data_IF_441463154705
#
_entry.id   IF_441463154705
#
_cell.length_a   1.000
_cell.length_b   1.000
_cell.length_c   1.000
_cell.angle_alpha   90.00
_cell.angle_beta   90.00
_cell.angle_gamma   90.00
#
_symmetry.space_group_name_H-M   'P 1'
#
loop_
_entity.id
_entity.type
_entity.pdbx_description
1 polymer ?
#
# COMPACT_ATOMS: atom_id res chain seq x y z
N UNK A 1 0.90 -12.31 -51.60
CA UNK A 1 0.18 -11.07 -50.45
C UNK A 1 -0.56 -11.71 -50.01
N UNK A 2 -0.42 -12.18 -48.33
CA UNK A 2 -0.58 -12.63 -47.28
C UNK A 2 -1.93 -11.77 -46.45
N UNK A 3 -2.99 -12.16 -47.03
CA UNK A 3 -3.93 -10.96 -46.29
C UNK A 3 -4.73 -11.70 -44.74
N UNK A 4 -4.40 -10.94 -43.40
CA UNK A 4 -4.76 -11.47 -42.41
C UNK A 4 -6.05 -11.60 -42.24
N UNK A 5 -6.88 -11.06 -42.91
CA UNK A 5 -8.47 -11.24 -42.88
C UNK A 5 -9.14 -12.67 -43.34
N UNK A 6 -8.23 -13.33 -44.41
CA UNK A 6 -8.73 -14.56 -44.87
C UNK A 6 -8.61 -15.91 -43.88
N UNK A 7 -8.33 -15.56 -42.45
CA UNK A 7 -7.70 -16.55 -41.70
C UNK A 7 -8.16 -16.48 -40.47
N UNK A 8 -9.27 -17.41 -40.02
CA UNK A 8 -9.55 -17.26 -38.60
C UNK A 8 -8.26 -17.20 -37.37
N UNK A 9 -8.63 -16.45 -36.12
CA UNK A 9 -7.77 -16.27 -35.14
C UNK A 9 -7.93 -16.96 -34.37
N UNK A 10 -6.57 -17.63 -33.85
CA UNK A 10 -6.71 -18.62 -33.49
C UNK A 10 -5.53 -18.53 -31.61
N UNK A 11 -6.46 -18.83 -30.59
CA UNK A 11 -5.49 -18.84 -29.63
C UNK A 11 -4.59 -19.99 -28.60
N UNK A 12 -3.72 -19.94 -28.28
CA UNK A 12 -2.74 -21.38 -27.97
C UNK A 12 -2.70 -21.07 -26.60
N UNK A 13 -2.87 -22.16 -26.24
CA UNK A 13 -2.23 -22.44 -24.55
C UNK A 13 -1.45 -23.70 -24.31
N UNK A 14 0.10 -23.24 -24.17
CA UNK A 14 1.00 -23.65 -23.63
C UNK A 14 1.07 -24.30 -22.28
N UNK A 15 0.17 -25.23 -22.32
CA UNK A 15 -0.04 -26.38 -21.13
C UNK A 15 1.23 -27.09 -20.59
N UNK A 16 1.22 -26.40 -19.40
CA UNK A 16 2.99 -27.09 -18.61
C UNK A 16 2.92 -28.44 -18.57
N UNK A 17 2.43 -29.39 -19.50
CA UNK A 17 2.52 -30.95 -19.01
C UNK A 17 1.65 -31.83 -19.94
N UNK A 18 2.15 -32.88 -20.10
CA UNK A 18 1.55 -34.31 -21.71
C UNK A 18 0.10 -34.17 -21.61
N UNK A 19 -0.62 -33.29 -22.36
CA UNK A 19 -2.00 -33.84 -22.20
C UNK A 19 -2.51 -34.93 -23.16
N UNK A 20 -2.70 -36.37 -21.85
CA UNK A 20 -3.34 -37.46 -22.43
C UNK A 20 -4.84 -37.29 -22.52
N UNK A 21 -5.62 -36.47 -21.74
CA UNK A 21 -6.89 -36.03 -21.88
C UNK A 21 -7.10 -34.66 -21.79
N UNK A 22 -8.03 -34.30 -23.03
CA UNK A 22 -7.86 -32.62 -23.37
C UNK A 22 -9.20 -32.11 -22.03
N UNK A 23 -10.33 -32.99 -21.85
CA UNK A 23 -11.65 -32.08 -21.62
C UNK A 23 -10.82 -32.15 -19.46
N UNK A 24 -9.78 -32.77 -19.02
CA UNK A 24 -9.43 -32.47 -18.16
C UNK A 24 -8.97 -31.54 -17.83
N UNK A 25 -7.89 -31.50 -18.81
CA UNK A 25 -6.92 -30.03 -18.94
C UNK A 25 -7.22 -28.92 -19.49
N UNK A 26 -8.53 -28.67 -19.98
CA UNK A 26 -9.31 -27.81 -19.66
C UNK A 26 -10.42 -27.90 -18.51
N UNK A 27 -10.68 -28.38 -17.72
CA UNK A 27 -11.01 -28.54 -16.54
C UNK A 27 -9.79 -27.89 -15.47
N UNK A 28 -8.90 -28.04 -15.88
CA UNK A 28 -7.33 -27.94 -14.75
C UNK A 28 -7.48 -26.32 -15.29
N UNK A 29 -7.67 -25.92 -16.08
CA UNK A 29 -7.89 -24.32 -16.46
C UNK A 29 -9.01 -23.48 -16.30
N UNK A 30 -9.84 -24.04 -15.11
CA UNK A 30 -11.45 -23.80 -14.58
C UNK A 30 -12.61 -24.04 -15.77
N UNK A 31 -12.44 -24.59 -16.88
CA UNK A 31 -13.04 -24.97 -17.89
C UNK A 31 -13.20 -24.06 -19.03
N UNK A 32 -13.88 -24.38 -20.19
CA UNK A 32 -13.90 -23.67 -21.54
C UNK A 32 -14.74 -22.07 -21.17
N UNK A 33 -15.64 -21.90 -20.41
CA UNK A 33 -16.34 -20.52 -19.94
C UNK A 33 -15.00 -19.61 -19.52
N UNK A 34 -14.20 -20.22 -18.04
CA UNK A 34 -13.19 -19.43 -17.85
C UNK A 34 -12.10 -18.73 -18.79
N UNK A 35 -11.97 -20.00 -19.24
CA UNK A 35 -10.66 -19.83 -20.50
C UNK A 35 -10.90 -18.71 -21.37
N UNK A 36 -12.53 -18.79 -21.97
CA UNK A 36 -12.93 -17.09 -22.65
C UNK A 36 -13.02 -16.27 -22.10
N UNK A 37 -13.76 -16.21 -20.71
CA UNK A 37 -13.58 -14.61 -20.41
C UNK A 37 -12.15 -14.27 -19.89
N UNK A 38 -11.49 -15.04 -19.34
CA UNK A 38 -9.94 -14.86 -19.65
C UNK A 38 -9.36 -13.93 -20.75
N UNK A 39 -9.81 -14.84 -21.44
CA UNK A 39 -9.21 -14.24 -22.88
C UNK A 39 -9.75 -13.02 -23.54
N UNK A 40 -11.23 -12.59 -23.42
CA UNK A 40 -12.03 -11.38 -23.63
C UNK A 40 -11.73 -10.72 -22.89
N UNK A 41 -10.79 -10.42 -21.45
CA UNK A 41 -10.62 -9.74 -20.51
C UNK A 41 -9.19 -9.59 -20.49
N UNK A 42 -8.34 -10.15 -21.53
CA UNK A 42 -7.43 -10.41 -21.62
C UNK A 42 -6.35 -10.28 -20.05
N UNK A 43 -7.00 -11.03 -19.35
CA UNK A 43 -6.50 -11.31 -18.28
C UNK A 43 -5.48 -12.83 -17.68
N UNK A 44 -4.46 -13.20 -17.52
CA UNK A 44 -3.69 -14.30 -17.34
C UNK A 44 -5.00 -15.69 -17.29
N UNK A 45 -4.58 -16.46 -17.41
CA UNK A 45 -4.98 -17.98 -16.97
C UNK A 45 -5.06 -18.61 -16.26
N UNK A 46 -5.91 -19.01 -15.14
CA UNK A 46 -5.29 -19.82 -13.77
C UNK A 46 -5.33 -21.25 -14.47
N UNK A 47 -4.32 -21.98 -13.84
CA UNK A 47 -3.88 -23.57 -13.65
C UNK A 47 -4.41 -23.99 -12.18
N UNK A 48 -5.31 -25.10 -12.12
CA UNK A 48 -4.96 -25.95 -10.62
C UNK A 48 -5.15 -26.82 -11.23
N UNK A 49 -4.01 -27.63 -10.47
CA UNK A 49 -3.78 -29.24 -10.56
C UNK A 49 -4.78 -29.80 -9.95
N UNK A 50 -5.26 -29.48 -8.80
CA UNK A 50 -6.47 -30.03 -8.34
C UNK A 50 -7.65 -28.96 -8.29
N UNK A 51 -8.31 -28.98 -9.32
CA UNK A 51 -9.77 -28.10 -8.76
C UNK A 51 -10.78 -27.84 -8.11
N UNK A 52 -10.67 -29.09 -7.27
CA UNK A 52 -11.90 -29.38 -6.07
C UNK A 52 -11.17 -28.91 -5.43
N UNK A 53 -9.92 -28.71 -5.02
CA UNK A 53 -9.35 -28.08 -3.76
C UNK A 53 -9.18 -26.81 -3.79
N UNK A 54 -9.89 -26.08 -3.04
CA UNK A 54 -10.06 -24.45 -2.88
C UNK A 54 -8.62 -23.84 -2.64
N UNK A 55 -7.85 -24.59 -1.90
CA UNK A 55 -6.49 -24.34 -1.37
C UNK A 55 -5.23 -24.55 -2.36
N UNK A 56 -5.09 -25.05 -3.45
CA UNK A 56 -4.77 -25.92 -4.42
C UNK A 56 -4.11 -23.94 -4.60
N UNK A 57 -2.82 -24.23 -5.09
CA UNK A 57 -1.57 -22.91 -5.49
C UNK A 57 -2.13 -23.24 -6.67
N UNK A 58 -2.11 -21.69 -7.25
CA UNK A 58 -2.68 -21.54 -8.63
C UNK A 58 -1.29 -20.96 -9.40
N UNK A 59 -0.93 -21.45 -11.01
CA UNK A 59 -0.54 -21.14 -11.79
C UNK A 59 -0.51 -20.16 -12.50
N UNK A 60 -0.35 -19.16 -12.93
CA UNK A 60 -1.00 -18.15 -13.84
C UNK A 60 0.16 -18.06 -15.56
N UNK A 61 -0.95 -17.96 -16.40
CA UNK A 61 -0.12 -17.52 -17.51
C UNK A 61 0.40 -16.38 -17.97
N UNK A 62 1.54 -16.34 -18.39
CA UNK A 62 1.75 -15.49 -19.09
C UNK A 62 1.23 -14.77 -20.48
N UNK A 63 0.78 -13.32 -20.98
CA UNK A 63 -0.24 -13.45 -21.92
C UNK A 63 0.51 -13.21 -22.86
N UNK A 64 0.94 -13.30 -23.90
CA UNK A 64 1.78 -12.74 -24.96
C UNK A 64 0.96 -12.69 -26.38
N UNK A 65 0.79 -11.24 -27.16
CA UNK A 65 -0.07 -10.94 -28.01
C UNK A 65 0.92 -10.72 -28.65
N UNK A 66 0.19 -12.49 -30.23
CA UNK A 66 1.04 -12.67 -31.15
C UNK A 66 0.89 -11.68 -32.30
N UNK A 67 0.15 -11.14 -32.38
CA UNK A 67 0.01 -10.00 -33.64
C UNK A 67 1.04 -8.74 -33.34
N UNK A 68 1.09 -8.41 -31.85
CA UNK A 68 1.96 -7.66 -31.70
C UNK A 68 3.33 -7.70 -32.58
N UNK A 69 3.44 -7.52 -33.96
CA UNK A 69 4.44 -6.93 -34.89
C UNK A 69 5.35 -6.10 -34.49
N UNK A 70 6.59 -6.82 -33.39
CA UNK A 70 7.80 -6.20 -33.05
C UNK A 70 9.12 -6.35 -33.69
N UNK A 71 9.33 -7.80 -34.41
CA UNK A 71 10.22 -8.13 -35.24
C UNK A 71 9.56 -8.99 -36.82
N UNK A 72 8.38 -8.17 -37.33
CA UNK A 72 7.82 -8.94 -38.67
C UNK A 72 7.62 -10.02 -39.03
N UNK A 73 7.65 -10.95 -37.64
CA UNK A 73 7.19 -12.77 -37.99
C UNK A 73 5.84 -13.05 -37.23
N UNK A 74 5.11 -13.16 -38.51
CA UNK A 74 3.82 -14.01 -38.15
C UNK A 74 3.78 -15.56 -37.71
N UNK A 75 2.78 -16.03 -36.36
CA UNK A 75 2.84 -17.43 -36.07
C UNK A 75 1.28 -17.68 -36.55
N UNK A 76 1.36 -19.06 -37.41
CA UNK A 76 0.27 -19.55 -37.95
C UNK A 76 0.27 -20.51 -37.67
N UNK A 77 -0.99 -21.21 -37.67
CA UNK A 77 -1.17 -22.73 -37.02
C UNK A 77 -1.27 -23.72 -38.54
N UNK A 78 -0.91 -24.14 -38.53
CA UNK A 78 -0.61 -25.35 -39.92
C UNK A 78 -1.21 -26.83 -39.49
N UNK A 79 -1.21 -27.77 -40.15
CA UNK A 79 -1.83 -29.22 -40.14
C UNK A 79 -0.65 -29.67 -41.29
N UNK A 80 -0.30 -30.19 -40.85
CA UNK A 80 0.67 -30.72 -41.45
C UNK A 80 -0.10 -32.72 -41.65
N UNK A 81 -0.22 -33.07 -42.94
CA UNK A 81 -0.93 -34.36 -43.24
C UNK A 81 0.79 -35.33 -44.45
N UNK A 82 1.27 -36.29 -43.61
CA UNK A 82 1.64 -37.09 -44.83
C UNK A 82 1.60 -38.26 -45.12
N UNK A 83 1.65 -38.92 -45.38
CA UNK A 83 1.26 -40.94 -46.47
C UNK A 83 2.04 -40.97 -45.49
N UNK A 84 1.22 -42.52 -44.80
CA UNK A 84 2.03 -43.27 -44.36
C UNK A 84 3.71 -44.15 -45.45
N UNK A 85 2.61 -44.18 -46.53
CA UNK A 85 3.61 -45.03 -47.74
C UNK A 85 4.90 -44.42 -48.59
N UNK A 86 4.52 -42.85 -48.23
CA UNK A 86 5.39 -41.97 -49.36
C UNK A 86 5.66 -40.70 -47.66
N UNK A 87 6.78 -40.78 -47.52
CA UNK A 87 7.11 -39.59 -46.56
C UNK A 87 7.98 -38.19 -47.24
N UNK A 88 7.66 -38.46 -48.85
CA UNK A 88 8.16 -36.81 -49.73
C UNK A 88 6.74 -36.26 -49.66
N UNK A 89 5.72 -37.04 -49.77
CA UNK A 89 4.37 -36.28 -49.81
C UNK A 89 3.69 -35.82 -48.63
N UNK A 90 3.72 -34.32 -48.81
CA UNK A 90 3.72 -33.59 -47.68
C UNK A 90 2.42 -32.72 -47.84
N UNK A 91 1.01 -32.76 -47.45
CA UNK A 91 -0.23 -31.75 -47.52
C UNK A 91 -0.20 -30.93 -46.17
N UNK A 92 -0.12 -29.52 -46.92
CA UNK A 92 -0.06 -28.71 -45.45
C UNK A 92 -1.52 -27.95 -45.84
N UNK A 93 -2.30 -28.12 -44.49
CA UNK A 93 -3.90 -27.24 -44.30
C UNK A 93 -3.39 -25.95 -43.56
N UNK A 94 -3.66 -24.68 -44.23
CA UNK A 94 -3.29 -24.08 -42.97
C UNK A 94 -4.62 -23.27 -42.47
N UNK A 95 -4.53 -23.62 -40.85
CA UNK A 95 -5.71 -23.26 -40.13
C UNK A 95 -5.79 -22.27 -39.67
N UNK A 96 -5.05 -21.13 -39.48
CA UNK A 96 -5.25 -20.09 -38.96
C UNK A 96 -4.24 -19.28 -37.99
N UNK A 97 -4.62 -17.54 -38.04
CA UNK A 97 -3.60 -17.20 -37.56
C UNK A 97 -3.33 -16.80 -36.06
N UNK A 98 -2.23 -16.75 -35.24
CA UNK A 98 -2.02 -17.30 -33.83
C UNK A 98 -2.12 -15.55 -33.08
N UNK A 99 -3.23 -15.63 -32.76
CA UNK A 99 -3.52 -14.05 -31.99
C UNK A 99 -2.77 -13.74 -30.90
N UNK A 100 -3.20 -14.80 -29.82
CA UNK A 100 -2.27 -14.76 -28.23
C UNK A 100 -1.93 -16.50 -28.29
N UNK A 101 -0.95 -15.90 -27.65
CA UNK A 101 -0.40 -16.95 -26.47
C UNK A 101 -0.06 -17.07 -25.39
N UNK A 102 -0.94 -18.10 -24.42
CA UNK A 102 -0.81 -18.15 -23.08
C UNK A 102 0.03 -18.83 -22.57
N UNK A 103 1.32 -18.99 -21.93
CA UNK A 103 2.54 -19.92 -21.63
C UNK A 103 2.92 -19.64 -20.51
N UNK A 104 2.72 -21.18 -19.62
CA UNK A 104 2.87 -21.07 -18.01
C UNK A 104 4.57 -21.08 -17.76
N UNK A 105 5.39 -20.05 -18.14
CA UNK A 105 6.56 -20.39 -17.46
C UNK A 105 6.99 -19.97 -15.97
N UNK A 106 6.31 -19.58 -15.48
CA UNK A 106 6.29 -19.14 -14.23
C UNK A 106 6.43 -20.24 -13.47
N UNK A 107 7.33 -20.25 -11.78
CA UNK A 107 7.07 -21.70 -11.05
C UNK A 107 5.51 -21.50 -10.09
N UNK A 108 4.97 -22.55 -9.93
CA UNK A 108 3.76 -22.67 -8.37
C UNK A 108 4.81 -21.65 -7.25
N UNK A 109 3.73 -21.28 -6.91
CA UNK A 109 3.33 -20.88 -5.35
C UNK A 109 3.58 -21.84 -4.52
N UNK A 110 4.35 -22.00 -3.11
CA UNK A 110 4.79 -22.92 -2.04
C UNK A 110 3.02 -23.46 -1.65
N UNK A 111 2.69 -24.55 -1.58
CA UNK A 111 1.76 -25.66 -0.83
C UNK A 111 1.57 -26.05 0.25
N UNK A 112 0.67 -25.19 0.79
CA UNK A 112 0.41 -25.96 2.25
C UNK A 112 -0.99 -26.81 2.38
N UNK A 113 -0.96 -27.72 2.39
CA UNK A 113 -2.23 -29.04 2.20
C UNK A 113 -2.96 -28.64 4.10
N UNK A 114 -4.05 -29.07 4.09
CA UNK A 114 -5.04 -28.94 5.21
C UNK A 114 -5.22 -30.46 5.62
N UNK A 115 -3.88 -30.73 6.13
CA UNK A 115 -3.76 -31.85 6.50
C UNK A 115 -3.43 -32.29 8.18
N UNK A 116 -4.49 -32.82 8.79
CA UNK A 116 -3.29 -33.07 10.37
C UNK A 116 -2.91 -34.14 10.18
N UNK A 117 -1.58 -34.78 10.52
CA UNK A 117 -0.64 -36.17 10.66
C UNK A 117 -1.76 -36.54 12.16
N UNK A 118 -2.50 -37.82 12.07
CA UNK A 118 -2.62 -38.50 13.20
C UNK A 118 -1.65 -39.04 14.42
N UNK A 119 -1.48 -38.54 15.92
CA UNK A 119 -0.83 -39.63 16.43
C UNK A 119 -0.62 -40.78 16.40
N UNK A 120 0.24 -41.62 15.94
CA UNK A 120 0.75 -42.91 16.22
C UNK A 120 0.25 -43.67 14.71
N UNK A 121 0.31 -43.22 13.89
CA UNK A 121 -0.56 -43.70 12.08
C UNK A 121 0.46 -42.58 11.38
N UNK A 122 1.02 -43.51 10.04
CA UNK A 122 1.14 -42.48 9.00
C UNK A 122 -0.13 -41.70 7.96
N UNK A 123 -1.04 -41.72 8.44
CA UNK A 123 -2.60 -41.21 8.07
C UNK A 123 -2.87 -39.97 8.19
N UNK A 124 -3.08 -39.29 7.11
CA UNK A 124 -3.62 -37.75 7.70
C UNK A 124 -4.98 -37.89 7.47
N UNK A 125 -5.02 -36.94 8.33
CA UNK A 125 -6.69 -36.55 8.28
C UNK A 125 -6.94 -34.76 7.51
N UNK A 126 -7.94 -34.86 6.67
CA UNK A 126 -8.37 -33.98 5.94
C UNK A 126 -9.58 -32.87 6.83
N UNK A 127 -8.55 -31.72 7.21
CA UNK A 127 -9.65 -30.96 7.39
C UNK A 127 -10.50 -29.79 6.50
N UNK A 128 -10.02 -30.04 5.40
CA UNK A 128 -11.66 -28.99 4.62
C UNK A 128 -12.76 -29.17 4.59
N UNK A 129 -13.43 -30.50 5.20
CA UNK A 129 -14.46 -30.97 5.46
C UNK A 129 -15.22 -29.73 6.87
N UNK A 130 -13.48 -29.63 7.85
CA UNK A 130 -14.32 -29.41 9.06
C UNK A 130 -13.73 -27.64 8.53
N UNK A 131 -13.08 -27.36 8.05
CA UNK A 131 -12.87 -25.79 7.45
C UNK A 131 -13.79 -24.96 6.74
N UNK A 132 -14.54 -25.42 5.90
CA UNK A 132 -15.19 -25.19 4.80
C UNK A 132 -16.57 -25.86 4.94
N UNK A 133 -18.06 -25.78 5.46
CA UNK A 133 -18.75 -25.90 5.53
C UNK A 133 -19.03 -26.64 4.10
N UNK A 134 -19.59 -27.66 3.68
CA UNK A 134 -19.88 -28.68 1.97
C UNK A 134 -21.44 -27.85 1.70
N UNK A 135 -21.96 -28.12 2.39
CA UNK A 135 -23.92 -27.33 2.77
C UNK A 135 -24.14 -26.02 3.22
N UNK A 136 -25.47 -25.77 3.17
CA UNK A 136 -26.17 -24.66 4.39
C UNK A 136 -26.50 -25.64 5.70
N UNK A 137 -27.02 -26.72 6.06
CA UNK A 137 -26.99 -27.21 6.79
C UNK A 137 -25.76 -27.26 7.41
N UNK A 138 -24.68 -27.77 7.19
CA UNK A 138 -23.12 -27.54 7.88
C UNK A 138 -22.88 -26.78 8.53
N UNK A 139 -23.37 -25.59 7.56
CA UNK A 139 -22.90 -24.33 8.09
C UNK A 139 -23.55 -23.60 9.24
N UNK A 140 -24.61 -23.74 9.33
CA UNK A 140 -25.46 -23.51 10.59
C UNK A 140 -24.97 -23.89 11.73
N UNK A 141 -25.12 -25.13 11.96
CA UNK A 141 -23.84 -26.14 12.83
C UNK A 141 -22.76 -25.20 13.70
N UNK A 142 -22.32 -24.71 12.49
CA UNK A 142 -21.39 -24.12 13.43
C UNK A 142 -21.53 -22.49 14.01
N UNK A 143 -22.81 -21.99 13.77
CA UNK A 143 -23.02 -20.83 14.28
C UNK A 143 -24.31 -21.40 15.90
N UNK A 144 -24.95 -22.86 15.97
CA UNK A 144 -25.05 -23.22 17.04
C UNK A 144 -24.41 -23.97 18.12
N UNK A 145 -23.45 -24.65 17.51
CA UNK A 145 -22.21 -24.68 18.39
C UNK A 145 -21.91 -24.09 19.75
N UNK A 146 -22.27 -24.39 20.67
CA UNK A 146 -20.97 -23.47 21.92
C UNK A 146 -19.79 -24.12 22.12
N UNK A 147 -19.65 -25.40 22.22
CA UNK A 147 -18.72 -26.37 22.36
C UNK A 147 -17.83 -26.15 20.90
N UNK A 148 -16.61 -25.12 20.75
CA UNK A 148 -15.98 -25.94 19.24
C UNK A 148 -15.14 -26.75 19.81
N UNK A 149 -14.75 -28.27 19.22
CA UNK A 149 -13.97 -28.79 18.95
C UNK A 149 -12.71 -28.01 18.54
N UNK A 150 -11.33 -28.09 19.33
CA UNK A 150 -9.96 -27.73 18.91
C UNK A 150 -9.68 -27.82 17.66
N UNK A 151 -10.04 -26.69 16.65
CA UNK A 151 -9.63 -26.86 15.23
C UNK A 151 -8.51 -26.25 15.34
N UNK A 152 -7.29 -26.98 14.40
CA UNK A 152 -6.24 -26.29 14.38
C UNK A 152 -6.60 -24.82 13.57
N UNK A 153 -5.61 -23.81 13.84
CA UNK A 153 -5.76 -22.33 13.34
C UNK A 153 -5.16 -22.66 11.85
N UNK A 154 -6.00 -22.66 10.95
CA UNK A 154 -5.59 -22.73 8.85
C UNK A 154 -5.68 -21.54 8.48
N UNK A 155 -5.21 -20.50 8.81
CA UNK A 155 -5.15 -19.62 7.82
C UNK A 155 -3.51 -18.82 7.16
N UNK A 156 -3.65 -20.09 5.58
CA UNK A 156 -2.41 -19.71 5.04
C UNK A 156 -2.57 -18.51 4.81
N UNK A 157 -1.75 -17.85 4.02
CA UNK A 157 -1.31 -16.52 3.74
C UNK A 157 -1.93 -16.76 2.13
N UNK A 158 -2.79 -15.64 1.57
CA UNK A 158 -2.97 -15.38 0.11
C UNK A 158 -1.89 -16.11 -0.86
N UNK A 159 -0.83 -15.69 -0.63
CA UNK A 159 0.52 -15.99 -1.57
C UNK A 159 1.40 -16.50 -0.06
N UNK A 160 2.27 -17.05 -0.50
CA UNK A 160 3.73 -17.87 -0.27
C UNK A 160 4.65 -16.63 -0.57
N UNK A 161 5.35 -17.03 -1.76
CA UNK A 161 6.15 -16.18 -2.60
C UNK A 161 5.65 -15.12 -3.29
N UNK A 162 6.44 -14.40 -2.90
CA UNK A 162 6.12 -12.51 -3.53
C UNK A 162 6.60 -12.38 -4.99
N UNK A 163 7.34 -13.57 -5.65
CA UNK A 163 7.32 -13.86 -7.17
C UNK A 163 7.78 -15.36 -7.49
N UNK A 164 7.17 -15.33 -8.28
CA UNK A 164 6.83 -17.14 -8.83
C UNK A 164 8.07 -16.99 -10.20
N UNK A 165 9.78 -16.41 -10.03
CA UNK A 165 10.28 -16.73 -10.73
C UNK A 165 12.07 -17.00 -9.84
N UNK A 166 12.76 -17.97 -10.37
CA UNK A 166 13.25 -18.07 -9.00
C UNK A 166 14.49 -17.74 -9.12
N UNK A 167 15.33 -17.02 -8.03
CA UNK A 167 16.45 -16.07 -7.91
C UNK A 167 18.24 -17.20 -8.40
N UNK A 168 17.98 -16.97 -9.51
CA UNK A 168 19.44 -17.28 -10.20
C UNK A 168 20.99 -16.82 -8.99
N UNK A 169 20.38 -16.50 -7.76
CA UNK A 169 21.73 -15.90 -6.92
C UNK A 169 21.28 -16.28 -5.75
N UNK A 170 20.34 -17.41 -5.51
CA UNK A 170 20.17 -18.05 -3.74
C UNK A 170 21.02 -18.43 -2.88
N UNK A 171 22.63 -18.88 -3.78
CA UNK A 171 23.73 -19.10 -2.69
C UNK A 171 25.01 -18.36 -2.86
N UNK A 172 24.20 -17.03 -2.49
CA UNK A 172 25.48 -15.66 -1.94
C UNK A 172 25.20 -16.20 -0.39
N UNK A 173 26.52 -16.40 -0.20
CA UNK A 173 26.64 -15.89 1.75
C UNK A 173 26.38 -14.59 2.09
N UNK A 174 25.79 -14.26 3.59
CA UNK A 174 25.90 -13.02 3.57
C UNK A 174 27.18 -12.25 3.76
N UNK A 175 28.09 -12.47 3.82
CA UNK A 175 29.93 -11.99 3.65
C UNK A 175 29.63 -11.40 2.26
N UNK A 176 29.22 -12.15 1.02
CA UNK A 176 29.27 -11.49 -0.22
C UNK A 176 28.23 -10.04 -0.44
N UNK A 177 27.52 -9.92 0.09
CA UNK A 177 26.75 -8.24 0.38
C UNK A 177 27.08 -7.41 0.81
N UNK A 178 28.32 -6.94 1.41
CA UNK A 178 29.15 -6.60 2.42
C UNK A 178 30.41 -5.80 0.92
N UNK A 179 30.05 -5.18 -0.13
CA UNK A 179 30.92 -4.50 -1.16
C UNK A 179 29.63 -4.33 -2.44
N UNK A 180 29.07 -3.01 -3.05
CA UNK A 180 29.17 -2.47 -3.47
C UNK A 180 27.46 -2.74 -4.47
N UNK A 181 26.19 -2.09 -3.61
CA UNK A 181 25.18 -1.52 -4.36
C UNK A 181 24.18 -1.93 -5.58
N UNK A 182 24.82 -3.26 -6.05
CA UNK A 182 24.07 -3.82 -7.96
C UNK A 182 24.09 -5.06 -7.19
N UNK A 183 23.08 -5.64 -7.01
CA UNK A 183 22.70 -6.73 -7.54
C UNK A 183 22.60 -7.78 -6.27
N UNK A 184 22.19 -7.72 -5.15
CA UNK A 184 21.39 -8.82 -4.25
C UNK A 184 20.48 -9.34 -4.95
N UNK A 185 20.64 -10.72 -4.93
CA UNK A 185 19.71 -12.36 -5.11
C UNK A 185 18.63 -11.09 -4.18
N UNK A 186 17.28 -11.07 -5.34
CA UNK A 186 15.80 -9.97 -4.89
C UNK A 186 16.11 -9.00 -5.41
N UNK A 187 14.96 -8.09 -6.54
CA UNK A 187 15.19 -7.05 -7.34
C UNK A 187 15.16 -5.94 -5.77
N UNK A 188 15.18 -5.94 -4.53
CA UNK A 188 14.48 -4.55 -4.23
C UNK A 188 14.96 -5.01 -2.73
N UNK A 189 16.68 -5.50 -2.47
CA UNK A 189 16.92 -5.48 -0.94
C UNK A 189 17.60 -4.38 -0.03
N UNK A 190 16.70 -3.75 0.17
CA UNK A 190 16.99 -2.50 0.61
C UNK A 190 18.13 -2.51 1.63
N UNK A 191 18.89 -1.74 1.83
CA UNK A 191 20.45 -1.67 3.24
C UNK A 191 19.40 -1.23 4.21
N UNK A 192 20.04 -1.74 5.12
CA UNK A 192 19.95 -1.84 6.51
C UNK A 192 19.78 -0.48 7.36
N UNK A 193 19.20 0.50 7.26
CA UNK A 193 18.68 1.39 8.12
C UNK A 193 18.42 1.53 9.49
N UNK A 194 19.70 2.20 9.77
CA UNK A 194 19.99 2.29 11.54
C UNK A 194 18.96 3.44 11.67
N UNK A 195 17.84 3.44 12.45
CA UNK A 195 17.03 4.00 13.03
C UNK A 195 17.43 4.67 14.01
N UNK A 196 17.67 6.07 14.50
CA UNK A 196 18.62 6.65 15.82
C UNK A 196 17.32 7.46 16.45
N UNK A 197 16.01 7.38 15.44
CA UNK A 197 14.83 8.22 16.03
C UNK A 197 14.21 7.09 17.21
N UNK A 198 14.06 7.99 18.17
CA UNK A 198 13.46 7.43 19.57
C UNK A 198 11.87 7.27 18.78
N UNK A 199 10.96 6.51 18.85
CA UNK A 199 9.64 6.68 18.91
C UNK A 199 8.96 5.91 19.80
N UNK A 200 7.86 6.36 20.37
CA UNK A 200 7.48 6.12 21.27
C UNK A 200 5.39 6.07 21.41
N UNK A 201 4.86 5.26 22.16
CA UNK A 201 3.45 5.51 21.97
C UNK A 201 2.88 6.13 23.04
N UNK A 202 1.52 6.43 23.35
CA UNK A 202 0.96 7.66 24.01
C UNK A 202 0.90 7.30 24.85
N UNK A 203 1.44 5.84 26.04
CA UNK A 203 1.23 5.44 27.41
C UNK A 203 2.39 4.94 27.98
N UNK A 204 3.74 5.39 27.06
CA UNK A 204 5.01 4.62 26.94
C UNK A 204 5.62 6.02 28.29
N UNK A 205 6.70 5.92 28.53
CA UNK A 205 7.40 6.75 28.96
C UNK A 205 8.56 7.65 28.19
N UNK A 206 8.32 8.53 28.21
CA UNK A 206 8.91 9.40 27.17
C UNK A 206 10.64 10.37 27.52
N UNK A 207 10.92 9.80 26.61
CA UNK A 207 12.53 9.98 27.11
C UNK A 207 13.08 11.19 27.69
N UNK A 208 13.78 11.56 28.56
CA UNK A 208 14.32 12.99 28.95
C UNK A 208 15.41 13.18 28.25
N UNK A 209 16.17 12.67 27.26
CA UNK A 209 17.36 12.74 26.63
C UNK A 209 16.87 12.09 25.28
N UNK A 210 18.08 12.59 24.36
CA UNK A 210 18.40 11.86 23.10
C UNK A 210 19.74 11.10 23.43
N UNK A 211 19.72 10.07 22.60
CA UNK A 211 20.77 8.72 22.76
C UNK A 211 22.05 9.34 22.13
N UNK A 212 23.34 9.08 22.60
CA UNK A 212 24.49 9.98 22.26
C UNK A 212 25.21 9.49 20.98
N UNK A 213 24.52 8.12 20.17
CA UNK A 213 24.79 7.93 19.23
C UNK A 213 23.85 8.78 17.82
N UNK A 214 22.49 9.46 18.79
CA UNK A 214 21.75 9.94 17.41
C UNK A 214 22.37 11.64 17.60
N UNK A 215 23.25 11.58 18.84
CA UNK A 215 24.08 13.32 19.04
C UNK A 215 25.30 13.14 18.16
N UNK A 216 25.93 12.44 17.83
CA UNK A 216 27.22 12.13 17.24
C UNK A 216 26.62 12.00 15.63
N UNK A 217 25.70 11.28 15.26
CA UNK A 217 25.26 11.04 14.07
C UNK A 217 24.53 12.39 13.30
N UNK A 218 24.35 13.62 14.03
CA UNK A 218 23.88 14.60 13.92
C UNK A 218 25.10 15.72 13.54
N UNK A 219 25.80 15.42 14.21
CA UNK A 219 26.81 16.24 13.76
C UNK A 219 27.92 15.90 13.38
N UNK A 220 27.92 14.71 12.96
CA UNK A 220 28.76 14.49 12.09
C UNK A 220 28.13 14.47 10.53
N UNK A 221 26.94 14.49 10.34
CA UNK A 221 26.12 14.47 9.18
C UNK A 221 26.00 16.10 9.13
N UNK A 222 25.68 16.95 9.72
CA UNK A 222 25.25 18.19 9.84
C UNK A 222 26.43 18.90 10.76
N UNK A 223 27.17 19.25 9.98
CA UNK A 223 28.41 20.50 10.82
C UNK A 223 28.18 21.77 10.48
N UNK A 224 26.98 22.27 10.10
CA UNK A 224 27.09 23.55 10.01
C UNK A 224 25.72 23.85 11.35
N UNK A 225 26.41 24.63 12.08
CA UNK A 225 25.41 24.90 13.49
C UNK A 225 24.01 26.16 13.18
N UNK A 226 24.29 26.65 12.35
CA UNK A 226 22.18 27.54 11.53
C UNK A 226 21.20 26.24 11.68
N UNK A 227 21.36 25.18 11.27
CA UNK A 227 19.93 24.62 11.59
C UNK A 227 19.91 23.48 12.59
N UNK A 228 21.04 23.53 13.69
CA UNK A 228 20.89 22.49 14.95
C UNK A 228 20.25 23.90 16.03
N UNK A 229 21.02 25.57 15.53
CA UNK A 229 20.64 26.38 16.61
C UNK A 229 18.50 26.58 15.81
N UNK A 230 18.47 26.44 14.54
CA UNK A 230 17.00 26.57 14.02
C UNK A 230 16.17 25.69 14.83
N UNK A 231 16.54 24.50 15.01
CA UNK A 231 15.38 23.46 15.49
C UNK A 231 15.47 23.94 17.43
N UNK A 232 17.09 24.19 18.15
CA UNK A 232 16.86 24.44 19.35
C UNK A 232 15.89 25.62 19.21
N UNK A 233 15.73 26.33 18.78
CA UNK A 233 15.21 27.74 19.01
C UNK A 233 13.46 27.31 18.91
N UNK A 234 13.28 26.67 18.19
CA UNK A 234 11.10 26.13 17.76
C UNK A 234 11.46 25.22 18.47
N UNK A 235 12.21 23.99 19.24
CA UNK A 235 11.72 23.31 20.31
C UNK A 235 11.30 24.42 21.79
N UNK A 236 12.21 25.73 21.98
CA UNK A 236 12.25 26.13 23.07
C UNK A 236 11.24 27.06 23.15
N UNK A 237 10.75 27.41 21.85
CA UNK A 237 9.46 28.57 21.96
C UNK A 237 8.36 27.67 21.71
N UNK A 238 8.17 26.36 20.96
CA UNK A 238 6.98 25.41 21.33
C UNK A 238 7.97 23.91 21.29
N UNK A 239 7.45 22.96 22.35
CA UNK A 239 7.56 21.67 22.75
C UNK A 239 7.28 20.54 21.79
N UNK A 240 6.53 20.64 20.79
CA UNK A 240 6.05 19.96 20.23
C UNK A 240 5.50 20.70 18.61
N UNK A 241 5.75 19.82 17.42
CA UNK A 241 6.22 20.18 16.23
C UNK A 241 5.40 18.88 14.99
N UNK A 242 4.80 19.05 14.40
CA UNK A 242 4.56 18.66 13.09
C UNK A 242 5.76 18.66 12.12
N UNK A 243 5.84 17.39 11.89
CA UNK A 243 7.17 17.65 10.75
C UNK A 243 6.90 18.52 9.53
N UNK A 244 5.69 18.85 9.25
CA UNK A 244 5.47 19.89 7.92
C UNK A 244 5.74 20.90 8.42
N UNK A 245 5.13 21.10 9.55
CA UNK A 245 5.84 22.21 10.63
C UNK A 245 6.94 22.81 10.56
N UNK A 246 7.67 22.03 10.80
CA UNK A 246 9.53 22.24 10.88
C UNK A 246 10.20 22.47 9.43
N UNK A 247 9.79 21.94 8.82
CA UNK A 247 10.01 21.72 7.40
C UNK A 247 9.15 23.43 7.07
N UNK A 248 8.45 24.04 7.27
CA UNK A 248 7.89 25.43 6.58
C UNK A 248 8.43 26.40 7.47
N UNK A 249 8.54 25.82 8.73
CA UNK A 249 9.31 27.35 9.83
C UNK A 249 10.70 27.38 9.46
N UNK A 250 11.54 26.01 9.02
CA UNK A 250 13.06 26.02 8.84
C UNK A 250 13.75 26.38 7.63
N UNK A 251 12.50 26.49 6.52
CA UNK A 251 12.87 25.84 4.96
C UNK A 251 14.06 24.71 4.81
N UNK A 252 14.17 23.99 6.11
CA UNK A 252 15.07 22.86 5.56
C UNK A 252 14.53 21.55 4.88
N UNK A 253 15.92 21.70 3.85
CA UNK A 253 15.05 20.12 3.53
C UNK A 253 14.56 18.57 4.49
N UNK A 254 14.12 17.70 3.67
CA UNK A 254 13.29 16.78 4.98
C UNK A 254 14.11 16.24 5.41
N UNK A 255 15.92 16.11 3.90
CA UNK A 255 16.92 14.96 4.62
C UNK A 255 17.45 15.52 5.91
N UNK A 256 17.68 16.47 5.59
CA UNK A 256 18.61 17.54 7.00
C UNK A 256 17.55 17.62 8.47
N UNK A 257 16.06 17.56 8.19
CA UNK A 257 15.34 17.61 9.68
C UNK A 257 15.82 15.95 9.84
N UNK A 258 15.52 15.02 8.62
CA UNK A 258 15.50 13.18 9.02
C UNK A 258 16.76 13.03 10.24
N UNK A 259 17.82 13.97 10.01
CA UNK A 259 19.53 13.63 10.51
C UNK A 259 18.84 14.33 11.85
N UNK A 260 18.51 15.63 11.90
CA UNK A 260 18.90 16.23 13.41
C UNK A 260 17.53 15.84 14.07
N UNK A 261 16.67 15.41 14.21
CA UNK A 261 15.36 15.45 14.42
C UNK A 261 15.81 14.27 15.60
N UNK A 262 16.68 13.42 15.73
CA UNK A 262 16.60 12.33 16.84
C UNK A 262 17.77 13.37 17.99
N UNK A 263 18.19 13.97 17.47
CA UNK A 263 18.95 14.75 18.54
C UNK A 263 18.56 15.67 19.76
N UNK A 264 16.83 16.15 19.09
CA UNK A 264 16.33 17.22 19.40
C UNK A 264 15.02 16.55 20.05
N UNK A 265 14.39 15.74 19.37
CA UNK A 265 13.07 15.06 19.85
C UNK A 265 13.15 13.86 19.59
N UNK A 266 11.74 13.13 20.23
CA UNK A 266 11.83 11.94 19.99
C UNK A 266 10.01 12.06 19.47
N UNK A 267 9.85 10.87 18.44
CA UNK A 267 8.63 10.76 17.83
C UNK A 267 7.51 9.67 18.49
N UNK A 268 6.19 10.99 18.20
CA UNK A 268 4.74 9.92 19.03
C UNK A 268 4.40 9.54 18.00
N UNK A 269 3.93 7.72 17.90
CA UNK A 269 3.49 7.01 16.63
C UNK A 269 1.89 7.23 17.40
N UNK A 270 1.11 7.43 18.29
CA UNK A 270 -0.25 7.40 18.37
C UNK A 270 -0.55 8.10 19.70
N UNK A 271 -2.28 7.86 19.79
CA UNK A 271 -3.13 9.21 20.86
C UNK A 271 -2.89 10.30 20.70
N UNK A 272 -3.27 11.19 21.24
CA UNK A 272 -3.75 12.75 20.88
C UNK A 272 -2.89 13.50 20.72
N UNK A 273 -1.19 13.42 20.95
CA UNK A 273 -0.34 13.84 20.38
C UNK A 273 0.59 13.20 19.30
N UNK A 274 -0.47 12.52 18.63
CA UNK A 274 0.04 11.03 17.53
C UNK A 274 0.72 11.86 16.27
N UNK A 275 1.84 11.40 15.95
CA UNK A 275 2.40 11.89 14.78
C UNK A 275 3.07 13.55 14.92
N UNK A 276 3.30 13.68 16.26
CA UNK A 276 4.00 15.07 16.83
C UNK A 276 5.65 14.28 17.10
N UNK A 277 6.78 15.33 17.39
CA UNK A 277 8.00 15.59 17.57
C UNK A 277 7.66 16.31 18.93
N UNK A 278 8.29 15.28 19.44
CA UNK A 278 8.27 15.89 21.17
C UNK A 278 9.82 16.33 21.76
N UNK A 279 10.00 17.52 21.84
CA UNK A 279 11.38 17.17 23.10
C UNK A 279 11.06 16.76 23.82
N UNK A 280 12.84 16.36 24.51
CA UNK A 280 12.93 15.48 25.25
C UNK A 280 13.01 15.95 26.45
N UNK A 281 12.79 15.48 27.74
CA UNK A 281 12.05 16.33 28.93
C UNK A 281 11.02 16.74 28.85
N UNK A 282 9.86 16.70 27.75
CA UNK A 282 8.48 17.20 27.98
C UNK A 282 7.58 16.39 28.16
N UNK A 283 6.69 16.55 28.83
CA UNK A 283 6.22 15.68 29.05
C UNK A 283 4.38 16.37 28.98
N UNK A 284 3.37 15.85 27.64
CA UNK A 284 2.11 16.75 27.56
C UNK A 284 1.08 16.39 28.15
N UNK A 285 1.06 15.34 28.79
CA UNK A 285 0.12 14.58 29.89
C UNK A 285 0.32 15.24 31.02
N UNK A 286 0.93 16.23 31.74
CA UNK A 286 1.50 16.84 32.72
C UNK A 286 0.75 18.00 32.99
N UNK A 287 1.01 18.90 31.41
CA UNK A 287 0.61 20.35 31.26
C UNK A 287 -0.30 20.58 31.35
N UNK A 288 -1.54 21.03 31.25
CA UNK A 288 -2.76 21.86 30.08
C UNK A 288 -2.58 22.33 29.52
N UNK A 289 -1.63 23.25 29.13
CA UNK A 289 -1.19 23.86 28.12
C UNK A 289 -1.20 23.03 26.98
N UNK A 290 -0.67 21.74 27.10
CA UNK A 290 -0.33 21.18 25.94
C UNK A 290 -1.76 20.80 25.28
N UNK A 291 -3.04 20.99 26.03
CA UNK A 291 -4.33 20.64 24.88
C UNK A 291 -3.86 21.25 23.84
N UNK A 292 -3.63 22.64 23.27
CA UNK A 292 -2.95 23.38 22.05
C UNK A 292 -2.42 22.75 21.28
N UNK A 293 -1.73 21.46 21.26
CA UNK A 293 -1.06 21.07 20.79
C UNK A 293 -1.52 19.33 20.33
N UNK A 294 -2.44 18.81 20.69
CA UNK A 294 -3.32 17.99 20.22
C UNK A 294 -3.43 17.90 18.67
N UNK A 295 -3.51 16.58 18.40
CA UNK A 295 -3.61 16.78 16.93
C UNK A 295 -5.10 16.36 16.10
N UNK A 296 -5.38 17.13 15.00
CA UNK A 296 -6.58 17.01 14.70
C UNK A 296 -6.53 16.48 12.70
N UNK A 297 -6.51 15.34 12.16
CA UNK A 297 -5.83 14.61 11.07
C UNK A 297 -7.54 15.22 10.61
N UNK A 298 -7.26 15.05 8.93
CA UNK A 298 -8.53 16.30 8.58
C UNK A 298 -8.08 15.05 6.84
N UNK A 299 -9.56 14.63 6.24
CA UNK A 299 -8.89 13.74 4.91
C UNK A 299 -9.77 14.54 4.22
N UNK A 300 -9.87 14.57 3.39
CA UNK A 300 -10.71 14.89 1.89
C UNK A 300 -10.70 14.17 0.32
N UNK A 301 -10.79 13.08 0.70
CA UNK A 301 -10.69 11.72 0.27
C UNK A 301 -11.39 12.00 -1.11
N UNK A 302 -12.83 12.25 -1.31
CA UNK A 302 -13.49 12.83 -2.44
C UNK A 302 -13.19 14.05 -3.08
N UNK A 303 -12.76 14.26 -2.44
CA UNK A 303 -12.47 16.18 -3.17
C UNK A 303 -11.59 16.39 -4.60
N UNK A 304 -11.86 16.29 -5.76
CA UNK A 304 -11.31 16.32 -6.62
C UNK A 304 -10.64 17.78 -7.07
N UNK A 305 -11.17 18.75 -6.88
CA UNK A 305 -10.14 20.26 -6.43
C UNK A 305 -8.64 19.75 -5.40
N UNK A 306 -8.53 19.13 -4.61
CA UNK A 306 -7.55 18.42 -3.99
C UNK A 306 -6.47 17.64 -4.70
N UNK A 307 -5.16 18.21 -5.26
CA UNK A 307 -4.34 16.60 -5.92
C UNK A 307 -4.08 15.41 -5.06
N UNK A 308 -4.53 14.36 -5.78
CA UNK A 308 -4.64 13.00 -4.81
C UNK A 308 -3.13 12.96 -4.51
N UNK A 309 -2.00 12.39 -3.68
CA UNK A 309 -1.00 12.46 -3.79
C UNK A 309 -0.82 10.79 -4.16
N UNK A 310 -0.91 10.19 -5.65
CA UNK A 310 -1.52 9.80 -6.35
C UNK A 310 0.06 8.24 -5.50
N UNK A 311 -0.78 7.02 -4.79
CA UNK A 311 0.22 5.90 -4.73
C UNK A 311 1.17 5.27 -5.15
N UNK A 312 1.30 5.64 -6.56
CA UNK A 312 2.40 4.69 -7.68
C UNK A 312 3.27 5.51 -8.41
N UNK A 313 4.44 5.19 -8.21
CA UNK A 313 5.78 5.29 -8.89
C UNK A 313 5.99 6.84 -9.62
N UNK A 314 5.89 8.07 -9.41
CA UNK A 314 7.31 8.61 -9.80
C UNK A 314 8.20 9.47 -8.94
N UNK A 315 9.51 9.30 -8.20
CA UNK A 315 10.28 10.77 -7.95
C UNK A 315 9.66 12.05 -8.38
N UNK A 316 9.78 12.41 -9.64
CA UNK A 316 9.27 13.49 -10.10
C UNK A 316 8.07 14.50 -9.47
N UNK A 317 6.91 13.42 -8.33
CA UNK A 317 5.90 14.03 -8.08
C UNK A 317 5.98 14.50 -6.91
N UNK A 318 6.81 13.46 -6.10
CA UNK A 318 7.58 14.21 -4.70
C UNK A 318 8.37 15.19 -4.88
N UNK A 319 8.64 15.40 -5.72
CA UNK A 319 9.93 16.36 -5.94
C UNK A 319 9.37 17.90 -6.07
N UNK A 320 7.71 17.72 -7.21
CA UNK A 320 6.89 18.99 -7.21
C UNK A 320 6.40 18.95 -5.78
N UNK A 321 5.61 18.11 -4.88
CA UNK A 321 5.11 18.46 -4.00
C UNK A 321 5.89 18.49 -2.43
N UNK A 322 7.05 18.38 -2.96
CA UNK A 322 8.53 19.00 -1.75
C UNK A 322 8.62 20.70 -2.31
N UNK A 323 8.78 20.60 -3.21
CA UNK A 323 9.55 22.09 -3.61
C UNK A 323 7.81 23.31 -3.03
N UNK A 324 6.75 22.49 -3.09
CA UNK A 324 5.50 23.72 -2.47
C UNK A 324 5.77 23.66 -1.36
N UNK A 325 6.04 24.55 -0.52
CA UNK A 325 6.28 24.84 0.90
C UNK A 325 4.63 24.64 1.77
N UNK A 326 4.39 23.34 1.76
CA UNK A 326 3.15 23.47 2.34
C UNK A 326 2.74 24.00 3.77
N UNK A 327 2.06 24.84 3.91
CA UNK A 327 1.55 25.59 4.98
C UNK A 327 1.14 24.42 6.14
N UNK A 328 1.59 24.61 7.39
CA UNK A 328 1.29 23.83 8.76
C UNK A 328 -0.24 24.47 9.35
N UNK A 329 -0.51 25.34 8.86
CA UNK A 329 -1.83 26.06 9.34
C UNK A 329 -2.81 25.95 8.81
N UNK A 330 -3.88 25.94 9.33
CA UNK A 330 -5.29 25.93 8.26
C UNK A 330 -5.95 27.67 8.29
N UNK A 331 -6.06 27.86 7.56
CA UNK A 331 -6.41 29.59 7.86
C UNK A 331 -8.42 29.47 7.12
N UNK A 332 -9.03 30.12 7.43
CA UNK A 332 -10.00 30.26 7.07
C UNK A 332 -10.56 30.31 5.39
N UNK A 333 -11.43 29.73 4.98
CA UNK A 333 -11.72 29.47 3.36
C UNK A 333 -10.40 29.61 2.78
N UNK A 334 -9.21 28.68 2.91
CA UNK A 334 -8.37 28.05 2.05
C UNK A 334 -8.80 26.76 1.72
N UNK A 335 -8.37 26.32 0.61
CA UNK A 335 -8.15 24.83 0.35
C UNK A 335 -6.86 24.29 0.38
N UNK A 336 -6.71 23.06 1.26
CA UNK A 336 -6.07 22.70 1.36
C UNK A 336 -5.04 22.03 0.39
N UNK A 337 -3.87 21.93 0.30
CA UNK A 337 -2.54 21.62 -1.06
C UNK A 337 -2.83 20.20 -0.85
N UNK A 338 -3.03 19.27 0.32
CA UNK A 338 -2.72 17.74 0.54
C UNK A 338 -4.02 17.51 1.06
N UNK A 339 -4.57 16.24 0.13
CA UNK A 339 -5.89 15.52 0.80
C UNK A 339 -6.07 14.99 2.40
N UNK A 340 -4.41 14.74 2.60
CA UNK A 340 -4.49 14.49 4.36
C UNK A 340 -3.40 14.82 5.23
N UNK A 341 -4.27 15.78 6.17
CA UNK A 341 -2.75 16.68 6.51
C UNK A 341 -3.31 16.14 8.31
N UNK A 342 -2.30 16.61 9.05
CA UNK A 342 -2.59 16.31 10.28
C UNK A 342 -2.06 17.97 11.03
N UNK A 343 -2.87 18.65 11.96
CA UNK A 343 -2.95 19.68 12.04
C UNK A 343 -2.87 19.96 13.84
N UNK A 344 -2.23 20.15 14.21
CA UNK A 344 -2.21 21.34 16.34
C UNK A 344 -3.34 22.13 16.04
N UNK A 345 -4.31 21.57 17.28
CA UNK A 345 -5.32 22.50 17.56
C UNK A 345 -4.58 23.69 17.45
N UNK A 346 -3.65 24.46 17.79
CA UNK A 346 -2.89 25.58 17.56
C UNK A 346 -2.54 26.86 16.62
N UNK A 347 -2.25 25.38 15.39
CA UNK A 347 -2.62 25.75 14.23
C UNK A 347 -3.78 26.06 13.24
N UNK A 348 -4.98 26.13 13.75
CA UNK A 348 -6.31 26.07 13.02
C UNK A 348 -6.36 27.41 13.75
N UNK A 349 -6.19 28.27 12.21
CA UNK A 349 -7.29 30.08 12.36
C UNK A 349 -8.46 30.13 12.41
N UNK A 350 -9.34 29.16 13.64
CA UNK A 350 -10.47 29.81 13.45
C UNK A 350 -10.85 30.49 14.98
N UNK A 351 -11.98 31.17 15.22
CA UNK A 351 -12.16 32.07 16.68
C UNK A 351 -12.61 30.41 17.16
N UNK A 352 -13.58 29.99 16.65
CA UNK A 352 -14.29 28.92 17.46
C UNK A 352 -13.42 27.78 17.90
N UNK A 353 -12.39 27.56 17.39
CA UNK A 353 -11.35 26.81 17.52
C UNK A 353 -10.05 27.60 19.12
N UNK A 354 -10.25 29.22 19.08
CA UNK A 354 -9.61 29.65 19.95
C UNK A 354 -10.33 29.95 21.28
N UNK A 355 -11.70 30.05 21.25
CA UNK A 355 -12.97 29.85 22.60
C UNK A 355 -12.43 28.73 23.06
N UNK A 356 -12.32 27.04 22.18
CA UNK A 356 -12.23 25.83 22.59
C UNK A 356 -10.63 25.67 23.38
N UNK A 357 -9.68 26.34 22.80
CA UNK A 357 -8.43 26.51 23.02
C UNK A 357 -8.29 27.17 24.88
N UNK A 358 -9.11 28.32 24.82
CA UNK A 358 -9.52 28.84 26.04
C UNK A 358 -10.02 28.16 27.57
N UNK A 359 -10.99 27.46 26.96
CA UNK A 359 -11.95 26.08 28.00
C UNK A 359 -11.03 26.03 28.33
N UNK A 360 -11.05 25.52 29.85
CA UNK A 360 -10.74 24.64 30.89
C UNK A 360 -11.30 23.26 30.83
N UNK A 361 -10.06 22.09 31.07
CA UNK A 361 -11.01 21.26 30.68
C UNK A 361 -10.05 20.17 31.48
N UNK A 362 -9.84 20.88 32.30
CA UNK A 362 -8.87 20.42 33.65
C UNK A 362 -9.96 18.67 34.97
N UNK A 363 -10.99 19.38 34.82
CA UNK A 363 -12.05 18.07 34.85
C UNK A 363 -12.38 17.13 34.58
N UNK A 364 -12.41 16.96 32.84
CA UNK A 364 -12.80 16.38 32.04
C UNK A 364 -12.18 14.57 31.93
N UNK A 365 -11.22 14.84 32.66
CA UNK A 365 -10.86 13.46 32.67
C UNK A 365 -9.78 12.79 33.72
N UNK A 366 -9.58 11.81 34.88
CA UNK A 366 -8.94 10.91 35.46
C UNK A 366 -7.16 10.84 34.81
N UNK A 367 -6.71 10.75 35.45
CA UNK A 367 -4.76 10.93 35.03
C UNK A 367 -4.50 9.77 34.11
N UNK A 368 -5.10 8.50 34.12
CA UNK A 368 -5.33 7.60 33.08
C UNK A 368 -5.95 7.74 31.88
N UNK A 369 -7.20 8.58 32.08
CA UNK A 369 -7.76 8.80 30.55
C UNK A 369 -7.16 10.00 29.75
N UNK A 370 -6.56 10.79 30.45
CA UNK A 370 -5.73 12.01 29.76
C UNK A 370 -4.55 11.29 29.12
N UNK A 371 -4.34 10.40 28.96
CA UNK A 371 -3.01 10.08 28.51
C UNK A 371 -4.01 9.30 27.08
N UNK A 372 -4.58 8.98 27.24
CA UNK A 372 -5.67 7.94 26.27
C UNK A 372 -6.44 8.91 25.16
N UNK A 373 -6.69 9.56 26.31
CA UNK A 373 -8.13 10.71 25.12
C UNK A 373 -7.46 12.36 24.76
N UNK A 374 -6.20 12.74 25.69
CA UNK A 374 -5.64 13.81 25.95
C UNK A 374 -6.52 14.97 26.87
N UNK A 375 -6.21 16.35 26.46
CA UNK A 375 -7.26 17.53 27.06
C UNK A 375 -8.66 17.82 26.63
N UNK A 376 -8.68 17.78 25.87
CA UNK A 376 -9.56 18.14 24.46
C UNK A 376 -9.99 17.14 24.39
N UNK A 377 -11.71 16.88 24.48
CA UNK A 377 -12.47 15.75 24.60
C UNK A 377 -12.60 15.28 22.99
N UNK A 378 -12.45 13.90 22.34
CA UNK A 378 -12.57 13.33 20.79
C UNK A 378 -13.44 14.12 20.53
N UNK A 379 -14.59 13.90 20.91
CA UNK A 379 -16.14 14.78 20.63
C UNK A 379 -16.12 16.13 20.38
N UNK A 380 -15.06 17.15 20.72
CA UNK A 380 -14.73 18.24 20.44
C UNK A 380 -13.32 18.61 19.19
N UNK A 381 -12.66 17.47 19.55
CA UNK A 381 -11.80 16.96 18.03
C UNK A 381 -12.41 16.94 16.81
N UNK A 382 -13.38 16.18 17.28
CA UNK A 382 -14.12 15.79 15.89
C UNK A 382 -15.17 17.51 15.30
N UNK A 383 -15.35 17.96 16.13
CA UNK A 383 -16.00 19.32 15.87
C UNK A 383 -15.28 20.07 15.01
N UNK A 384 -13.94 20.20 15.94
CA UNK A 384 -12.83 21.56 14.87
C UNK A 384 -13.09 20.42 13.59
N UNK A 385 -12.67 19.43 13.65
CA UNK A 385 -12.43 18.99 11.89
C UNK A 385 -13.51 18.82 10.97
N UNK A 386 -15.27 19.05 11.60
CA UNK A 386 -15.96 19.29 10.55
C UNK A 386 -16.13 20.65 10.29
N UNK A 387 -15.59 21.09 11.41
CA UNK A 387 -15.32 22.62 10.82
C UNK A 387 -14.73 23.06 9.64
N UNK A 388 -13.45 22.59 9.86
CA UNK A 388 -12.43 23.03 8.91
C UNK A 388 -12.94 21.69 7.43
N UNK A 389 -13.87 20.84 7.06
CA UNK A 389 -14.72 19.94 6.45
C UNK A 389 -15.85 21.29 5.88
N UNK A 390 -16.67 21.84 6.44
CA UNK A 390 -17.36 22.70 6.08
C UNK A 390 -17.10 23.68 5.45
N UNK A 391 -15.73 24.32 5.93
CA UNK A 391 -15.08 26.02 5.20
C UNK A 391 -14.72 25.13 3.85
N UNK A 392 -13.83 24.43 3.79
CA UNK A 392 -13.52 23.70 2.61
C UNK A 392 -14.74 23.36 1.51
N UNK A 393 -15.85 22.66 2.09
CA UNK A 393 -16.89 22.22 1.21
C UNK A 393 -17.38 23.60 0.36
N UNK A 394 -17.46 24.48 1.30
CA UNK A 394 -17.86 26.00 0.85
C UNK A 394 -17.28 26.44 0.18
N UNK A 395 -16.02 26.39 0.45
CA UNK A 395 -15.06 27.14 -0.34
C UNK A 395 -14.95 26.50 -1.70
N UNK A 396 -14.93 25.19 -2.21
CA UNK A 396 -15.32 24.31 -3.01
C UNK A 396 -16.08 24.91 -4.42
N UNK A 397 -16.88 24.84 -3.62
CA UNK A 397 -18.62 24.97 -4.03
C UNK A 397 -18.35 26.92 -4.78
N UNK A 398 -18.11 27.72 -3.60
CA UNK A 398 -17.85 28.70 -4.12
C UNK A 398 -17.43 28.81 -5.70
N UNK A 399 -16.04 28.42 -5.41
CA UNK A 399 -14.94 28.10 -6.52
C UNK A 399 -15.35 27.95 -7.73
N UNK A 400 -16.54 26.41 -8.43
CA UNK A 400 -17.01 25.81 -8.94
C UNK A 400 -18.22 26.97 -9.18
N UNK A 401 -18.70 27.64 -8.63
CA UNK A 401 -19.96 28.72 -8.53
C UNK A 401 -19.29 29.34 -9.79
N UNK A 402 -17.94 30.17 -9.51
CA UNK A 402 -17.45 31.29 -10.02
C UNK A 402 -16.81 30.98 -11.44
N UNK A 403 -16.34 29.23 -11.12
CA UNK A 403 -15.86 28.74 -12.99
C UNK A 403 -17.09 29.33 -13.77
N UNK A 404 -18.43 28.49 -13.33
CA UNK A 404 -19.69 28.58 -13.82
C UNK A 404 -19.89 29.72 -14.53
N UNK A 405 -20.10 30.14 -13.73
CA UNK A 405 -19.98 31.89 -14.21
C UNK A 405 -19.01 32.32 -15.36
N UNK A 406 -17.73 32.25 -15.33
CA UNK A 406 -16.84 32.53 -16.24
C UNK A 406 -16.83 31.87 -17.33
N UNK A 407 -17.66 30.43 -17.18
CA UNK A 407 -17.46 29.65 -18.54
C UNK A 407 -18.39 30.13 -19.17
N UNK A 408 -19.79 30.51 -18.68
CA UNK A 408 -20.94 31.26 -19.08
C UNK A 408 -20.84 32.77 -20.04
N UNK A 409 -19.50 33.24 -19.94
CA UNK A 409 -19.62 34.62 -20.07
C UNK A 409 -19.32 34.74 -21.28
N UNK A 410 -18.94 33.56 -22.37
CA UNK A 410 -18.17 33.49 -23.54
C UNK A 410 -18.86 33.18 -24.64
N UNK A 411 -20.19 32.90 -24.73
CA UNK A 411 -20.98 32.47 -25.75
C UNK A 411 -22.46 33.24 -26.41
N UNK A 412 -22.56 34.67 -25.59
CA UNK A 412 -24.06 35.76 -26.09
C UNK A 412 -23.37 36.83 -25.69
N UNK A 413 -22.22 37.11 -25.26
CA UNK A 413 -21.53 38.66 -24.99
C UNK A 413 -19.99 38.96 -26.15
N UNK A 414 -20.34 38.76 -27.49
CA UNK A 414 -19.58 38.92 -28.46
C UNK A 414 -20.30 39.24 -29.91
#
# INVERSE_FOLDING_TARGET
>A
MFDAEDYPGIVIVQYPGIVRNVDKAIQTLGGVEKMSQAHRTKVAMELKHTPENPYTSRCFSNVIDAMKVTSGTVRMAIKVRRKKNDKSCVKIDCIGLVTHIYRFDDMCDFQYLPLKKKPGCDHHEDLLPKLIPSDLPTAFTWWERTECDPIPLYLPPYQFSRYNIPSNKLLARDTDYVCNGKGAAGKNMRKTRTALSITVQARDEFPPVATDAAIADAEFRCKAEEPHNMLKKLFDERPMWTRTGLTFCTGLDDHVLKILLPKFAFYILSGPWGRLWCRFGYDPRLHEEAKKYQTVMVSFRQNNMIPEKGRLKVALVEKIINDANVDYRYERGRIPQVRQMWYCVCDIGFPEVANIIARDFSSAAEPGMKAAFGWIPVQIIDEIRDLIKQDVKKKVSEVEFMRNIEGNLTIEDI
#
